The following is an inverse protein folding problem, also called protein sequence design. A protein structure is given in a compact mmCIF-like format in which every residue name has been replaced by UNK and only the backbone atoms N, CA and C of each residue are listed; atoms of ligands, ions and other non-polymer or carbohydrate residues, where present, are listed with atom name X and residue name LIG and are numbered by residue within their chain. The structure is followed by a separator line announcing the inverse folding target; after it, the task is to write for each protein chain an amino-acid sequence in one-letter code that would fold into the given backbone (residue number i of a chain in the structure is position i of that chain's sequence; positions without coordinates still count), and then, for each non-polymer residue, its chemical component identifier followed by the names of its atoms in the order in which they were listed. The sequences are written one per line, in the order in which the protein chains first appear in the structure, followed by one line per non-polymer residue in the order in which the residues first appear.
data_IF_290057258821
#
_entry.id   IF_290057258821
#
_cell.length_a   1.000
_cell.length_b   1.000
_cell.length_c   1.000
_cell.angle_alpha   90.00
_cell.angle_beta   90.00
_cell.angle_gamma   90.00
#
_symmetry.space_group_name_H-M   'P 1'
#
loop_
_entity.id
_entity.type
_entity.pdbx_description
1 polymer ?
#
# COMPACT_ATOMS: atom_id res chain seq x y z
N UNK A 1 13.28 20.12 49.04
CA UNK A 1 14.02 18.54 48.39
C UNK A 1 13.13 17.69 47.25
N UNK A 2 12.87 18.33 46.08
CA UNK A 2 12.32 17.98 45.28
C UNK A 2 12.37 16.45 44.69
N UNK A 3 11.32 15.45 45.22
CA UNK A 3 11.71 14.16 44.24
C UNK A 3 11.89 14.16 43.19
N UNK A 4 12.79 14.20 42.11
CA UNK A 4 12.97 13.47 40.78
C UNK A 4 12.71 11.85 41.13
N UNK A 5 11.65 11.43 40.54
CA UNK A 5 11.88 10.26 40.30
C UNK A 5 13.14 9.91 39.42
N UNK A 6 13.47 9.17 40.16
CA UNK A 6 15.18 8.51 39.29
C UNK A 6 14.55 7.44 38.19
N UNK A 7 14.56 7.80 36.96
CA UNK A 7 14.27 7.02 36.01
C UNK A 7 15.50 5.69 36.06
N UNK A 8 14.88 4.70 36.60
CA UNK A 8 15.41 3.18 36.59
C UNK A 8 15.42 2.35 35.34
N UNK A 9 16.60 2.72 34.71
CA UNK A 9 16.90 2.02 33.01
C UNK A 9 17.28 0.57 33.42
N UNK A 10 16.05 -0.23 32.80
CA UNK A 10 16.24 -1.68 32.69
C UNK A 10 16.89 -2.37 31.58
N UNK A 11 18.26 -3.19 31.61
CA UNK A 11 18.72 -3.66 30.51
C UNK A 11 18.12 -5.25 30.36
N UNK A 12 18.12 -5.62 29.23
CA UNK A 12 17.78 -7.30 29.03
C UNK A 12 18.93 -7.85 28.04
N UNK A 13 19.10 -8.53 28.26
CA UNK A 13 20.04 -9.70 26.94
C UNK A 13 19.29 -10.20 26.02
N UNK A 14 19.45 -10.27 25.18
CA UNK A 14 18.68 -10.31 24.02
C UNK A 14 19.63 -11.93 23.08
N UNK A 15 19.26 -13.17 23.45
CA UNK A 15 20.32 -14.09 23.09
C UNK A 15 19.15 -15.06 21.65
N UNK A 16 19.98 -14.81 20.51
CA UNK A 16 19.59 -15.38 19.57
C UNK A 16 19.70 -16.96 19.16
N UNK A 17 19.14 -18.03 19.15
CA UNK A 17 19.36 -19.43 19.41
C UNK A 17 19.60 -19.46 18.39
N UNK A 18 19.54 -19.78 16.56
CA UNK A 18 19.56 -20.83 15.61
C UNK A 18 20.11 -19.82 14.74
N UNK A 19 20.30 -18.42 14.48
CA UNK A 19 20.77 -17.86 13.15
C UNK A 19 21.97 -16.85 13.78
N UNK A 20 22.95 -17.14 12.94
CA UNK A 20 24.02 -16.05 13.07
C UNK A 20 23.78 -14.11 12.37
N UNK A 21 23.00 -13.79 13.63
CA UNK A 21 22.62 -12.67 13.70
C UNK A 21 23.28 -11.49 13.19
N UNK A 22 24.92 -11.66 13.49
CA UNK A 22 25.86 -11.01 13.17
C UNK A 22 25.93 -10.14 11.88
N UNK A 23 25.44 -11.18 11.37
CA UNK A 23 25.37 -10.60 9.38
C UNK A 23 24.30 -10.20 9.58
N UNK A 24 23.03 -10.21 10.06
CA UNK A 24 22.17 -9.61 9.78
C UNK A 24 22.09 -7.72 10.48
N UNK A 25 22.55 -7.79 11.69
CA UNK A 25 23.31 -6.81 12.79
C UNK A 25 24.34 -5.75 12.23
N UNK A 26 25.01 -6.46 11.06
CA UNK A 26 26.25 -5.36 10.07
C UNK A 26 25.22 -5.57 8.95
N UNK A 27 24.22 -5.37 8.37
CA UNK A 27 23.74 -4.70 7.19
C UNK A 27 23.34 -3.40 7.92
N UNK A 28 24.06 -2.15 7.29
CA UNK A 28 23.10 -1.04 8.06
C UNK A 28 22.07 -0.11 7.76
N UNK A 29 20.71 -1.03 7.27
CA UNK A 29 19.73 -1.02 6.85
C UNK A 29 18.88 -2.14 7.89
N UNK A 30 19.23 -3.08 8.88
CA UNK A 30 18.37 -3.89 9.82
C UNK A 30 17.73 -2.96 10.56
N UNK A 31 16.35 -3.25 11.03
CA UNK A 31 15.82 -2.46 11.53
C UNK A 31 15.60 -3.96 12.69
N UNK A 32 14.93 -3.04 13.90
CA UNK A 32 14.71 -3.88 15.26
C UNK A 32 13.39 -3.28 15.62
N UNK A 33 12.64 -3.97 15.72
CA UNK A 33 11.08 -3.94 16.67
C UNK A 33 10.36 -4.95 17.80
N UNK A 34 10.33 -4.62 18.56
CA UNK A 34 9.67 -5.43 19.80
C UNK A 34 8.38 -4.73 19.88
N UNK A 35 7.57 -6.08 19.93
CA UNK A 35 6.12 -6.18 20.71
C UNK A 35 5.86 -7.15 21.93
N UNK A 36 4.64 -6.21 22.07
CA UNK A 36 4.48 -7.19 23.72
C UNK A 36 5.51 -7.62 24.79
N UNK A 37 6.26 -7.03 24.93
CA UNK A 37 7.63 -6.56 25.97
C UNK A 37 7.20 -7.21 27.34
N UNK A 38 5.60 -6.86 27.66
CA UNK A 38 4.76 -7.26 29.08
C UNK A 38 4.03 -8.70 28.97
N UNK A 39 4.71 -9.04 28.39
CA UNK A 39 3.93 -10.50 28.07
C UNK A 39 4.99 -10.99 27.96
N UNK A 40 4.62 -12.81 28.52
CA UNK A 40 5.43 -13.95 28.64
C UNK A 40 6.18 -13.82 26.98
N UNK A 41 5.49 -13.61 26.18
CA UNK A 41 6.04 -14.04 25.14
C UNK A 41 6.45 -12.91 24.21
N UNK A 42 7.15 -12.27 24.14
CA UNK A 42 7.55 -10.93 23.46
C UNK A 42 8.21 -11.64 22.12
N UNK A 43 7.68 -10.49 21.03
CA UNK A 43 7.53 -10.29 19.68
C UNK A 43 8.97 -9.76 18.93
N UNK A 44 9.76 -10.29 18.76
CA UNK A 44 11.10 -9.82 18.34
C UNK A 44 11.41 -9.29 16.67
N UNK A 45 11.17 -8.83 15.73
CA UNK A 45 11.66 -8.54 14.28
C UNK A 45 13.04 -8.08 14.10
N UNK A 46 13.55 -8.65 13.50
CA UNK A 46 14.68 -7.94 13.03
C UNK A 46 15.16 -8.38 11.38
N UNK A 47 15.09 -7.14 10.86
CA UNK A 47 15.04 -7.22 9.23
C UNK A 47 13.16 -8.16 8.87
N UNK A 48 13.52 -8.99 8.15
CA UNK A 48 12.10 -10.10 7.70
C UNK A 48 12.32 -11.17 8.56
N UNK A 49 13.28 -11.22 9.61
CA UNK A 49 13.00 -12.46 10.71
C UNK A 49 12.77 -11.99 11.65
N UNK A 50 11.55 -13.27 12.12
CA UNK A 50 10.87 -13.07 13.52
C UNK A 50 10.74 -13.95 14.79
N UNK A 51 11.14 -13.76 15.49
CA UNK A 51 11.22 -14.14 16.64
C UNK A 51 10.34 -13.97 17.51
N UNK A 52 10.35 -15.35 18.18
CA UNK A 52 9.16 -15.61 19.79
C UNK A 52 10.56 -15.31 20.92
N UNK A 53 10.18 -14.71 21.75
CA UNK A 53 11.04 -14.59 23.02
C UNK A 53 10.17 -15.32 24.42
N UNK A 54 11.25 -15.85 25.11
CA UNK A 54 11.06 -16.62 26.58
C UNK A 54 12.20 -15.72 27.24
N UNK A 55 11.51 -15.31 28.47
CA UNK A 55 12.06 -14.63 29.31
C UNK A 55 13.02 -15.85 30.33
N UNK A 56 13.88 -16.01 30.52
CA UNK A 56 15.00 -16.56 31.41
C UNK A 56 16.12 -15.85 32.60
N UNK A 57 16.32 -16.45 33.40
CA UNK A 57 17.31 -16.38 34.41
C UNK A 57 18.56 -16.96 33.98
N UNK A 58 19.83 -16.07 33.24
CA UNK A 58 20.73 -17.00 33.08
C UNK A 58 21.50 -17.34 34.95
N UNK A 59 22.09 -18.93 34.34
CA UNK A 59 22.89 -19.37 35.42
C UNK A 59 24.00 -18.73 35.48
N UNK A 60 23.96 -17.74 36.62
CA UNK A 60 25.52 -17.05 36.87
C UNK A 60 24.81 -15.40 37.09
N UNK A 61 26.31 -14.88 36.58
CA UNK A 61 25.96 -13.12 36.48
C UNK A 61 26.57 -12.68 35.27
N UNK A 62 25.54 -11.83 34.24
CA UNK A 62 26.26 -11.39 33.39
C UNK A 62 27.15 -10.18 33.32
N UNK A 63 28.13 -9.75 33.05
CA UNK A 63 28.68 -8.86 33.49
C UNK A 63 29.26 -8.01 31.94
N UNK A 64 28.87 -6.63 31.78
CA UNK A 64 28.64 -5.58 30.74
C UNK A 64 29.91 -4.60 30.66
N UNK A 65 30.76 -4.59 29.76
CA UNK A 65 31.68 -3.87 29.80
C UNK A 65 31.38 -2.65 28.31
N UNK A 66 31.77 -1.26 28.48
CA UNK A 66 31.42 -0.57 27.35
C UNK A 66 33.54 -0.69 26.88
N UNK A 67 33.45 -0.36 25.57
CA UNK A 67 35.35 0.07 25.08
C UNK A 67 35.43 1.55 25.36
N UNK A 68 36.36 2.02 26.01
CA UNK A 68 36.54 3.19 25.73
C UNK A 68 37.85 3.30 24.84
N UNK A 69 37.38 4.96 24.16
CA UNK A 69 38.56 5.01 23.08
C UNK A 69 40.12 5.86 23.72
N UNK A 70 39.70 6.36 25.20
CA UNK A 70 39.94 7.09 25.76
C UNK A 70 41.10 6.06 26.59
N UNK A 71 42.50 6.85 26.70
CA UNK A 71 43.13 5.83 27.84
C UNK A 71 43.56 6.49 28.77
N UNK A 72 43.16 6.98 29.73
CA UNK A 72 43.97 7.54 30.96
C UNK A 72 45.49 7.33 30.71
N UNK A 73 45.62 8.05 31.66
CA UNK A 73 47.42 7.97 31.97
C UNK A 73 47.99 6.16 32.34
N UNK A 74 48.74 5.81 32.32
CA UNK A 74 48.53 4.28 32.38
C UNK A 74 49.32 4.66 34.56
N UNK A 75 48.91 3.78 34.67
CA UNK A 75 48.97 3.36 36.01
C UNK A 75 50.54 2.73 35.91
N UNK A 76 51.04 3.40 36.79
CA UNK A 76 53.00 2.44 37.02
C UNK A 76 53.35 1.37 37.48
N UNK A 77 51.92 0.67 38.61
CA UNK A 77 51.48 -0.59 38.86
C UNK A 77 50.64 -1.69 38.48
N UNK A 78 49.89 -0.90 36.87
CA UNK A 78 49.04 -2.03 36.14
C UNK A 78 49.70 -2.00 34.93
N UNK A 79 49.69 -3.18 34.72
CA UNK A 79 50.49 -3.83 33.18
C UNK A 79 49.47 -3.06 32.20
N UNK A 80 49.72 -2.57 31.18
CA UNK A 80 48.73 -1.82 29.86
C UNK A 80 48.30 -3.15 29.57
N UNK A 81 46.70 -3.28 29.53
CA UNK A 81 45.62 -3.96 29.26
C UNK A 81 45.47 -3.28 27.29
N UNK A 82 45.61 -4.36 26.61
CA UNK A 82 45.13 -4.23 25.52
C UNK A 82 44.12 -3.38 24.69
N UNK A 83 42.88 -3.12 25.62
CA UNK A 83 42.05 -2.99 25.25
C UNK A 83 41.42 -2.22 26.34
N UNK A 84 40.84 -0.93 26.69
CA UNK A 84 40.13 0.16 27.98
C UNK A 84 38.35 -0.25 28.15
N UNK A 85 38.03 -1.10 29.32
CA UNK A 85 37.21 -1.49 29.18
C UNK A 85 36.03 -0.69 30.61
N UNK A 86 35.16 -0.38 30.67
CA UNK A 86 34.32 0.19 31.32
C UNK A 86 33.24 -0.49 32.20
N UNK A 87 32.83 -0.98 33.36
CA UNK A 87 31.83 -1.51 33.93
C UNK A 87 30.57 -0.90 34.04
N UNK A 88 30.16 -1.78 33.11
CA UNK A 88 28.46 -0.79 32.65
C UNK A 88 27.28 -1.41 33.60
N UNK A 89 27.24 -2.69 33.73
CA UNK A 89 26.13 -3.29 34.51
C UNK A 89 26.50 -4.85 34.84
N UNK A 90 25.39 -5.38 35.43
CA UNK A 90 25.08 -6.63 36.00
C UNK A 90 23.79 -7.19 35.89
N UNK A 91 23.71 -8.11 35.12
CA UNK A 91 22.23 -8.68 34.95
C UNK A 91 22.04 -10.11 34.66
N UNK A 92 21.20 -10.90 35.24
CA UNK A 92 20.91 -12.09 34.88
C UNK A 92 19.76 -12.13 34.14
N UNK A 93 18.90 -11.46 33.57
CA UNK A 93 17.84 -11.75 32.95
C UNK A 93 18.31 -11.70 31.26
N UNK A 94 17.88 -13.08 30.49
CA UNK A 94 18.10 -12.89 28.76
C UNK A 94 16.51 -13.59 28.65
N UNK A 95 16.47 -12.49 27.37
CA UNK A 95 15.41 -13.16 26.59
C UNK A 95 15.92 -14.24 25.52
N UNK A 96 15.32 -15.13 25.74
CA UNK A 96 15.69 -16.49 24.98
C UNK A 96 14.89 -16.01 23.48
N UNK A 97 15.37 -15.76 22.22
CA UNK A 97 14.64 -15.54 21.22
C UNK A 97 14.41 -16.79 20.30
N UNK A 98 13.68 -17.68 19.62
CA UNK A 98 13.61 -18.96 18.91
C UNK A 98 13.23 -18.35 17.67
N UNK A 99 13.76 -18.79 15.98
CA UNK A 99 13.29 -18.09 15.25
C UNK A 99 11.76 -18.49 14.97
N UNK A 100 10.46 -17.66 14.66
CA UNK A 100 9.67 -18.46 13.82
C UNK A 100 9.54 -18.54 12.63
N UNK A 101 10.09 -19.28 12.11
CA UNK A 101 8.92 -19.65 10.63
C UNK A 101 7.81 -19.33 10.11
N UNK A 102 7.71 -18.20 9.34
CA UNK A 102 6.62 -18.35 8.84
C UNK A 102 6.36 -18.92 8.06
N UNK A 103 5.33 -19.98 8.58
CA UNK A 103 4.84 -21.15 7.46
C UNK A 103 3.91 -20.07 6.28
N UNK A 104 4.54 -20.15 5.12
CA UNK A 104 3.52 -18.91 3.64
C UNK A 104 1.92 -19.69 4.05
N UNK A 105 1.49 -18.92 4.83
CA UNK A 105 -0.14 -19.21 4.43
C UNK A 105 -1.02 -19.83 3.46
N UNK A 106 -1.05 -20.88 4.11
CA UNK A 106 -2.11 -21.95 2.76
C UNK A 106 -2.60 -20.89 1.83
N UNK A 107 -2.65 -20.49 1.06
CA UNK A 107 -3.31 -19.64 -0.33
C UNK A 107 -4.22 -20.85 -0.54
N UNK A 108 -5.32 -20.92 0.11
CA UNK A 108 -6.68 -22.11 -0.47
C UNK A 108 -6.93 -21.62 -2.22
N UNK A 109 -5.95 -22.77 -3.02
CA UNK A 109 -6.36 -22.51 -4.15
C UNK A 109 -7.27 -22.11 -4.97
N UNK A 110 -7.83 -20.77 -5.20
CA UNK A 110 -8.82 -20.22 -6.02
C UNK A 110 -9.08 -21.47 -7.51
N UNK A 111 -10.62 -22.19 -6.57
CA UNK A 111 -11.19 -23.13 -7.33
C UNK A 111 -11.68 -22.47 -8.90
N UNK A 112 -11.24 -23.02 -9.67
CA UNK A 112 -11.51 -22.59 -10.74
C UNK A 112 -12.81 -22.47 -11.31
N UNK A 113 -13.51 -21.16 -11.12
CA UNK A 113 -15.04 -20.83 -11.49
C UNK A 113 -14.75 -20.53 -12.20
N UNK A 114 -15.50 -21.17 -13.26
CA UNK A 114 -15.88 -21.04 -14.74
C UNK A 114 -16.78 -19.33 -14.78
N UNK A 115 -16.76 -18.50 -14.86
CA UNK A 115 -17.39 -17.27 -15.03
C UNK A 115 -18.97 -17.54 -15.15
N UNK A 116 -20.25 -18.09 -14.23
CA UNK A 116 -21.47 -18.25 -14.72
C UNK A 116 -22.12 -17.24 -15.08
N UNK A 117 -22.64 -16.93 -16.12
CA UNK A 117 -23.44 -15.59 -16.71
C UNK A 117 -24.35 -15.33 -16.32
N UNK A 118 -24.84 -14.75 -15.39
CA UNK A 118 -26.16 -14.42 -14.52
C UNK A 118 -27.21 -13.80 -15.42
N UNK A 119 -28.35 -14.13 -16.05
CA UNK A 119 -28.51 -12.93 -17.09
C UNK A 119 -29.98 -12.79 -16.04
N UNK A 120 -30.39 -11.76 -15.96
CA UNK A 120 -31.84 -11.13 -15.02
C UNK A 120 -32.57 -11.05 -15.58
N UNK A 121 -33.53 -11.68 -16.28
CA UNK A 121 -34.73 -11.06 -17.02
C UNK A 121 -35.90 -10.28 -16.54
N UNK A 122 -36.13 -10.15 -14.80
CA UNK A 122 -36.72 -9.63 -13.95
C UNK A 122 -36.37 -8.21 -13.79
N UNK A 123 -37.42 -7.14 -13.95
CA UNK A 123 -37.13 -5.90 -13.02
C UNK A 123 -36.87 -5.84 -11.79
N UNK A 124 -36.06 -5.63 -11.49
CA UNK A 124 -35.66 -5.14 -10.16
C UNK A 124 -36.34 -4.95 -8.91
N UNK A 125 -37.95 -4.07 -8.98
CA UNK A 125 -38.92 -4.72 -8.22
C UNK A 125 -39.58 -5.97 -8.01
N UNK A 126 -39.15 -6.72 -8.73
CA UNK A 126 -39.67 -8.33 -8.94
C UNK A 126 -38.79 -9.07 -8.16
N UNK A 127 -37.90 -8.74 -8.73
CA UNK A 127 -36.66 -9.70 -7.91
C UNK A 127 -36.12 -9.13 -6.45
N UNK A 128 -36.54 -7.74 -6.20
CA UNK A 128 -36.58 -7.58 -4.40
C UNK A 128 -38.02 -8.32 -4.11
N UNK A 129 -39.28 -8.36 -4.55
CA UNK A 129 -40.25 -9.33 -3.94
C UNK A 129 -40.01 -10.35 -3.92
N UNK A 130 -39.50 -11.19 -5.11
CA UNK A 130 -39.25 -12.08 -4.69
C UNK A 130 -38.00 -13.14 -3.42
N UNK A 131 -37.42 -12.03 -3.89
CA UNK A 131 -36.00 -12.13 -2.75
C UNK A 131 -36.87 -11.55 -1.16
N UNK A 132 -37.64 -11.16 -0.94
CA UNK A 132 -38.23 -10.67 0.36
C UNK A 132 -39.38 -11.65 0.90
N UNK A 133 -39.90 -12.23 -0.24
CA UNK A 133 -40.52 -13.30 -0.08
C UNK A 133 -39.87 -14.70 0.35
N UNK A 134 -38.52 -14.66 -0.05
CA UNK A 134 -37.61 -16.10 -0.01
C UNK A 134 -37.73 -17.38 -1.31
N UNK A 135 -38.83 -16.46 -2.03
CA UNK A 135 -39.14 -17.23 -3.30
C UNK A 135 -37.72 -16.78 -4.29
N UNK A 136 -36.74 -16.23 -4.37
CA UNK A 136 -35.69 -15.85 -5.05
C UNK A 136 -34.37 -17.39 -5.72
N UNK A 137 -35.55 -17.71 -6.56
CA UNK A 137 -34.01 -19.05 -6.92
C UNK A 137 -32.98 -18.27 -8.28
N UNK A 138 -31.76 -18.34 -7.58
CA UNK A 138 -30.51 -17.91 -8.36
C UNK A 138 -30.41 -19.07 -9.74
N UNK A 139 -30.52 -20.18 -9.61
CA UNK A 139 -30.82 -21.21 -10.39
C UNK A 139 -31.48 -20.97 -11.92
N UNK A 140 -32.91 -20.17 -11.80
CA UNK A 140 -33.81 -19.26 -12.46
C UNK A 140 -32.98 -18.59 -13.58
N UNK A 141 -32.07 -18.17 -13.28
CA UNK A 141 -31.18 -16.84 -13.89
C UNK A 141 -30.00 -17.16 -14.56
N UNK A 142 -29.35 -18.44 -14.35
CA UNK A 142 -28.03 -18.88 -14.43
C UNK A 142 -28.53 -19.48 -16.26
N UNK A 143 -28.06 -18.95 -17.22
CA UNK A 143 -27.65 -18.87 -18.73
C UNK A 143 -27.09 -19.73 -18.68
N UNK A 144 -27.24 -21.41 -19.41
CA UNK A 144 -26.36 -22.40 -19.49
C UNK A 144 -25.85 -21.70 -20.69
N UNK A 145 -24.21 -21.89 -20.92
CA UNK A 145 -22.88 -21.45 -21.47
C UNK A 145 -23.37 -20.94 -22.76
N UNK A 146 -22.84 -19.74 -22.77
CA UNK A 146 -23.17 -19.34 -24.26
C UNK A 146 -22.18 -19.82 -24.90
N UNK A 147 -21.96 -21.09 -26.13
CA UNK A 147 -20.75 -20.93 -26.94
C UNK A 147 -20.86 -19.56 -27.92
N UNK A 148 -19.77 -18.64 -27.63
CA UNK A 148 -19.40 -17.87 -28.30
C UNK A 148 -18.75 -17.94 -29.67
N UNK A 149 -19.24 -18.84 -30.45
CA UNK A 149 -19.00 -19.28 -31.99
C UNK A 149 -18.79 -17.72 -32.60
N UNK A 150 -17.30 -17.26 -32.21
CA UNK A 150 -16.93 -16.29 -33.37
C UNK A 150 -16.43 -16.80 -34.64
N UNK A 151 -17.92 -16.56 -35.30
CA UNK A 151 -17.90 -16.07 -36.84
C UNK A 151 -17.08 -15.16 -37.22
N UNK A 152 -15.61 -16.03 -38.14
CA UNK A 152 -14.92 -15.47 -39.09
C UNK A 152 -15.86 -15.23 -40.47
N UNK A 153 -16.13 -14.22 -41.36
CA UNK A 153 -16.32 -14.42 -42.87
C UNK A 153 -15.79 -13.29 -42.67
N UNK A 154 -14.24 -13.48 -43.62
CA UNK A 154 -14.59 -12.56 -44.81
C UNK A 154 -15.11 -12.99 -46.12
N UNK A 155 -15.85 -12.27 -47.09
CA UNK A 155 -15.66 -11.81 -48.02
C UNK A 155 -16.35 -11.61 -49.26
N UNK A 156 -16.07 -11.16 -50.24
CA UNK A 156 -16.52 -9.97 -51.11
C UNK A 156 -17.97 -10.20 -52.19
N UNK A 157 -18.69 -8.97 -52.25
CA UNK A 157 -19.56 -8.78 -54.34
C UNK A 157 -20.32 -8.93 -54.13
N UNK A 158 -20.82 -8.01 -55.29
CA UNK A 158 -21.76 -7.79 -55.93
C UNK A 158 -23.79 -7.87 -55.97
N UNK A 159 -23.70 -7.58 -57.31
CA UNK A 159 -25.02 -6.74 -57.00
C UNK A 159 -26.43 -7.68 -57.43
N UNK A 160 -27.17 -7.10 -57.22
CA UNK A 160 -28.39 -6.46 -58.33
C UNK A 160 -30.39 -6.77 -57.59
N UNK A 161 -31.07 -5.46 -57.71
CA UNK A 161 -32.21 -5.34 -57.98
C UNK A 161 -33.19 -6.67 -57.65
N UNK A 162 -34.17 -5.89 -56.76
CA UNK A 162 -35.85 -5.44 -57.27
C UNK A 162 -36.39 -5.48 -56.18
N UNK A 163 -37.44 -4.46 -55.97
CA UNK A 163 -38.45 -3.51 -55.39
C UNK A 163 -39.43 -4.42 -54.58
N UNK A 164 -39.90 -4.13 -53.51
CA UNK A 164 -41.64 -3.72 -52.85
C UNK A 164 -41.24 -3.40 -51.56
N UNK A 165 -41.94 -2.31 -51.21
CA UNK A 165 -43.21 -1.44 -50.58
C UNK A 165 -43.18 -1.60 -49.22
N UNK A 166 -43.01 -0.70 -48.66
CA UNK A 166 -43.65 0.48 -47.56
C UNK A 166 -44.24 0.02 -46.60
N UNK A 167 -44.14 0.37 -45.63
CA UNK A 167 -44.57 0.62 -44.02
C UNK A 167 -44.28 1.55 -42.97
N UNK A 168 -44.74 3.19 -42.74
CA UNK A 168 -44.11 3.84 -41.94
C UNK A 168 -44.50 3.64 -40.18
N UNK A 169 -43.70 3.64 -39.57
CA UNK A 169 -43.84 3.95 -38.28
C UNK A 169 -42.94 5.32 -37.58
N UNK A 170 -43.17 5.70 -37.29
CA UNK A 170 -43.61 7.08 -36.32
C UNK A 170 -41.95 7.82 -35.97
N UNK A 171 -41.61 8.93 -35.61
CA UNK A 171 -40.17 9.40 -34.76
C UNK A 171 -40.75 9.09 -33.12
N UNK A 172 -40.12 8.42 -32.75
CA UNK A 172 -39.95 9.05 -30.72
C UNK A 172 -39.59 10.34 -30.63
N UNK A 173 -39.94 10.67 -29.43
CA UNK A 173 -39.13 12.20 -28.61
C UNK A 173 -38.42 12.04 -27.88
N UNK A 174 -36.92 12.77 -28.31
CA UNK A 174 -36.23 12.94 -27.08
C UNK A 174 -36.71 13.24 -25.85
N UNK A 175 -36.17 12.46 -24.37
CA UNK A 175 -36.96 12.99 -23.13
C UNK A 175 -35.34 13.74 -22.51
N UNK A 176 -35.24 15.34 -21.77
CA UNK A 176 -34.26 15.60 -21.06
C UNK A 176 -34.13 14.94 -19.67
N UNK A 177 -32.90 14.74 -19.94
CA UNK A 177 -32.42 14.32 -18.40
C UNK A 177 -31.91 15.75 -17.72
N UNK A 178 -32.49 15.92 -16.40
CA UNK A 178 -31.97 17.18 -15.50
C UNK A 178 -32.72 16.77 -14.00
N UNK A 179 -32.98 15.92 -13.15
CA UNK A 179 -32.41 15.89 -11.56
C UNK A 179 -31.71 15.05 -10.54
N UNK A 180 -31.07 15.97 -9.36
CA UNK A 180 -30.27 14.68 -8.95
C UNK A 180 -31.19 14.20 -7.69
N UNK A 181 -30.65 12.85 -7.85
CA UNK A 181 -31.52 12.25 -6.93
C UNK A 181 -30.84 12.41 -5.54
N UNK A 182 -31.82 12.21 -4.48
CA UNK A 182 -31.01 12.60 -3.01
C UNK A 182 -31.58 10.83 -2.70
N UNK A 183 -30.25 10.84 -2.00
CA UNK A 183 -29.13 9.83 -1.27
C UNK A 183 -29.92 9.58 -0.09
N UNK A 184 -30.40 8.47 0.50
CA UNK A 184 -31.68 8.23 1.70
C UNK A 184 -30.46 7.68 2.49
N UNK A 185 -30.28 7.57 3.52
CA UNK A 185 -29.42 7.07 4.24
C UNK A 185 -29.69 5.82 4.98
N UNK A 186 -28.92 5.56 5.40
CA UNK A 186 -29.00 3.70 5.72
C UNK A 186 -30.21 3.73 7.20
N UNK A 187 -30.99 2.82 7.23
CA UNK A 187 -31.68 2.05 8.39
C UNK A 187 -31.09 1.13 9.20
N UNK A 188 -31.24 1.20 10.86
CA UNK A 188 -30.25 0.85 11.43
C UNK A 188 -30.85 -1.05 11.24
N UNK A 189 -29.89 -2.07 12.26
CA UNK A 189 -30.22 -3.22 11.93
C UNK A 189 -31.52 -4.26 12.67
N UNK A 190 -32.05 -4.55 12.26
CA UNK A 190 -33.74 -5.20 13.13
C UNK A 190 -33.43 -5.56 14.41
N UNK A 191 -31.95 -5.70 15.18
CA UNK A 191 -31.89 -6.22 16.45
C UNK A 191 -31.97 -5.54 17.20
N UNK A 192 -32.08 -3.84 16.66
CA UNK A 192 -31.81 -2.65 17.37
C UNK A 192 -33.54 -2.69 18.04
N UNK A 193 -33.79 -2.62 19.51
CA UNK A 193 -35.32 -2.25 19.60
C UNK A 193 -35.75 -1.09 19.47
N UNK A 194 -37.07 -1.08 18.45
CA UNK A 194 -37.96 -0.25 17.64
C UNK A 194 -38.82 0.14 19.12
N UNK A 195 -38.24 1.20 19.87
CA UNK A 195 -38.66 1.69 20.85
C UNK A 195 -39.11 3.19 20.35
N UNK A 196 -39.66 3.81 19.65
CA UNK A 196 -40.27 4.68 18.71
C UNK A 196 -39.87 6.33 19.61
N UNK A 197 -39.92 6.26 21.30
CA UNK A 197 -39.65 7.56 21.66
C UNK A 197 -38.09 7.38 23.21
N UNK A 198 -37.20 6.62 22.47
CA UNK A 198 -36.10 6.57 23.01
C UNK A 198 -34.66 6.30 22.58
N UNK A 199 -34.82 6.19 21.28
CA UNK A 199 -33.73 6.32 20.26
C UNK A 199 -32.52 7.52 20.14
N UNK A 200 -33.10 8.43 20.21
CA UNK A 200 -31.57 9.59 20.81
C UNK A 200 -31.03 9.27 21.55
N UNK A 201 -31.05 9.16 22.76
CA UNK A 201 -30.45 9.03 23.71
C UNK A 201 -29.98 7.89 24.35
N UNK A 202 -29.94 6.51 23.63
CA UNK A 202 -29.75 5.21 23.44
C UNK A 202 -28.09 5.24 23.19
N UNK A 203 -27.27 4.98 24.70
CA UNK A 203 -26.01 5.52 24.44
C UNK A 203 -25.30 4.30 23.26
N UNK A 204 -26.49 2.90 22.97
CA UNK A 204 -25.19 1.80 22.59
C UNK A 204 -25.70 2.15 20.80
N UNK A 205 -26.63 2.72 20.82
CA UNK A 205 -27.04 3.12 19.39
C UNK A 205 -25.86 3.96 18.60
N UNK A 206 -25.46 5.53 19.23
CA UNK A 206 -24.71 6.06 19.39
C UNK A 206 -23.36 5.59 19.08
N UNK A 207 -22.85 4.61 19.92
CA UNK A 207 -21.74 3.84 19.66
C UNK A 207 -21.42 2.89 18.87
N UNK A 208 -22.82 2.56 18.27
CA UNK A 208 -22.70 2.06 16.76
C UNK A 208 -22.70 2.78 15.78
N UNK A 209 -23.84 4.04 15.91
CA UNK A 209 -23.40 4.75 14.58
C UNK A 209 -21.92 5.16 14.23
N UNK A 210 -21.33 5.18 15.92
CA UNK A 210 -19.30 6.08 15.90
C UNK A 210 -19.20 4.47 15.17
N UNK A 211 -19.54 3.07 15.15
CA UNK A 211 -18.63 2.25 14.65
C UNK A 211 -19.08 2.05 13.17
N UNK A 212 -19.91 2.37 12.71
CA UNK A 212 -20.32 2.43 11.13
C UNK A 212 -19.35 3.42 10.23
N UNK A 213 -19.17 4.71 11.08
CA UNK A 213 -18.51 5.71 10.46
C UNK A 213 -17.10 5.30 10.72
N UNK A 214 -16.42 4.45 11.46
CA UNK A 214 -14.82 4.06 11.37
C UNK A 214 -15.02 3.62 10.82
N UNK A 215 -15.28 2.58 10.53
CA UNK A 215 -15.72 1.32 9.38
C UNK A 215 -15.94 1.65 7.98
N UNK A 216 -16.97 2.44 7.63
CA UNK A 216 -17.00 3.40 6.56
C UNK A 216 -16.06 4.93 5.86
N UNK A 217 -15.43 4.75 6.95
CA UNK A 217 -13.59 5.51 6.52
C UNK A 217 -12.93 4.53 6.10
N UNK A 218 -12.96 4.37 4.82
CA UNK A 218 -11.61 4.00 4.47
C UNK A 218 -9.86 4.49 4.78
N UNK A 219 -9.43 2.98 5.60
CA UNK A 219 -8.77 3.31 6.65
C UNK A 219 -7.57 4.46 5.80
N UNK A 220 -7.50 5.83 6.43
CA UNK A 220 -6.48 6.65 6.14
C UNK A 220 -5.34 6.47 6.87
N UNK A 221 -4.56 5.76 5.99
CA UNK A 221 -2.91 5.24 6.95
C UNK A 221 -3.19 6.58 7.63
N UNK A 222 -2.80 6.16 8.52
CA UNK A 222 -2.95 7.66 9.91
C UNK A 222 -1.32 8.66 8.93
N UNK A 223 -1.86 9.56 8.55
CA UNK A 223 -0.94 10.64 7.95
C UNK A 223 0.11 10.54 8.82
N UNK A 224 0.89 9.86 8.80
CA UNK A 224 2.44 10.69 9.46
C UNK A 224 2.20 12.03 9.25
N UNK A 225 2.27 12.56 9.62
CA UNK A 225 2.20 14.60 9.74
C UNK A 225 3.46 14.41 10.22
N UNK A 226 4.73 14.55 9.35
CA UNK A 226 5.84 14.74 9.80
C UNK A 226 5.61 16.48 9.51
N UNK A 227 5.73 17.13 10.62
CA UNK A 227 5.95 18.45 10.60
C UNK A 227 7.59 18.63 9.38
N UNK A 228 6.77 18.94 8.54
CA UNK A 228 8.03 19.36 7.38
C UNK A 228 8.24 20.49 8.02
N UNK A 229 7.71 21.05 8.77
CA UNK A 229 8.89 22.66 9.19
C UNK A 229 9.74 22.57 10.07
N UNK A 230 9.87 21.38 10.29
CA UNK A 230 11.48 20.69 11.18
C UNK A 230 12.39 20.51 9.93
N UNK A 231 12.16 20.84 9.20
CA UNK A 231 13.59 20.61 8.17
C UNK A 231 14.80 21.60 8.21
N UNK A 232 15.51 22.04 9.13
CA UNK A 232 16.00 22.91 8.97
C UNK A 232 18.13 22.12 9.48
N UNK A 233 18.53 21.94 8.12
CA UNK A 233 19.79 21.37 8.23
C UNK A 233 20.20 20.53 7.36
N UNK A 234 20.99 19.73 6.73
CA UNK A 234 21.54 18.91 5.66
C UNK A 234 21.07 17.12 6.45
N UNK A 235 21.20 17.37 7.40
CA UNK A 235 20.93 15.90 8.79
C UNK A 235 19.76 15.74 8.63
N UNK A 236 18.51 17.00 8.68
CA UNK A 236 17.32 16.98 8.20
C UNK A 236 16.74 17.05 7.27
N UNK A 237 17.32 16.80 5.82
CA UNK A 237 17.15 16.20 4.76
C UNK A 237 17.13 14.77 4.36
N UNK A 238 18.31 14.33 5.16
CA UNK A 238 18.72 12.97 4.74
C UNK A 238 17.08 11.96 5.58
N UNK A 239 17.05 12.36 7.29
CA UNK A 239 15.83 12.67 7.90
C UNK A 239 14.43 12.23 6.72
N UNK A 240 14.34 13.65 6.11
CA UNK A 240 12.91 13.14 5.39
C UNK A 240 13.27 12.76 4.35
N UNK A 241 14.05 12.25 3.73
CA UNK A 241 14.35 11.51 2.50
C UNK A 241 14.04 9.94 3.02
N UNK A 242 14.70 9.62 4.46
CA UNK A 242 14.11 8.08 4.35
C UNK A 242 13.19 8.02 4.85
N UNK A 243 12.12 9.40 5.50
CA UNK A 243 11.20 9.38 5.76
C UNK A 243 9.95 9.18 4.56
N UNK A 244 10.44 10.02 3.74
CA UNK A 244 9.76 10.29 2.11
C UNK A 244 9.79 8.59 1.46
N UNK A 245 11.14 7.93 1.66
CA UNK A 245 11.48 6.53 1.09
C UNK A 245 10.42 6.00 1.88
N UNK A 246 10.55 5.95 3.65
CA UNK A 246 9.39 4.74 3.55
C UNK A 246 7.65 5.13 3.60
N UNK A 247 7.29 6.33 3.29
CA UNK A 247 6.00 6.49 2.50
C UNK A 247 5.68 5.55 0.97
N UNK A 248 7.12 6.03 0.54
CA UNK A 248 6.91 5.27 -0.94
C UNK A 248 6.74 4.62 -1.03
N UNK A 249 7.92 3.12 -0.25
CA UNK A 249 7.43 1.95 0.00
C UNK A 249 6.46 1.25 0.20
N UNK A 250 5.50 1.72 0.68
CA UNK A 250 4.34 1.49 1.61
C UNK A 250 2.99 1.60 0.10
N UNK A 251 3.58 2.78 -0.57
CA UNK A 251 2.79 3.13 -1.71
C UNK A 251 2.32 1.84 -3.04
N UNK A 252 1.30 1.30 -3.49
CA UNK A 252 1.38 0.90 -4.77
C UNK A 252 1.32 1.43 -5.94
N UNK A 253 2.33 1.16 -6.78
CA UNK A 253 2.55 1.77 -8.31
C UNK A 253 1.59 1.30 -9.44
N UNK A 254 0.53 2.52 -9.31
CA UNK A 254 -0.04 2.25 -10.45
C UNK A 254 0.12 2.60 -12.01
N UNK A 255 0.44 1.59 -12.63
CA UNK A 255 1.04 1.61 -14.24
C UNK A 255 0.11 1.85 -15.47
N UNK A 256 -1.94 2.34 -14.62
CA UNK A 256 -2.34 2.45 -15.38
C UNK A 256 -2.20 4.18 -15.85
N UNK A 257 -2.09 4.07 -16.74
CA UNK A 257 -1.55 5.86 -17.40
C UNK A 257 -2.82 6.15 -18.39
N UNK A 258 -3.99 5.18 -18.44
CA UNK A 258 -5.43 5.38 -18.83
C UNK A 258 -5.50 7.24 -18.90
N UNK A 259 -5.98 7.81 -19.94
CA UNK A 259 -5.54 8.60 -20.56
C UNK A 259 -6.09 9.85 -19.83
N UNK A 260 -5.60 10.48 -19.04
CA UNK A 260 -6.35 11.78 -18.58
C UNK A 260 -6.85 11.85 -16.54
N UNK A 261 -6.70 10.58 -16.42
CA UNK A 261 -7.34 11.07 -14.44
C UNK A 261 -5.76 11.19 -13.95
N UNK A 262 -6.34 12.67 -13.37
CA UNK A 262 -5.53 13.55 -12.54
C UNK A 262 -5.09 12.47 -11.38
N UNK A 263 -5.83 11.67 -10.56
CA UNK A 263 -6.20 11.18 -9.31
C UNK A 263 -4.95 10.16 -9.33
N UNK A 264 -4.38 9.51 -10.32
CA UNK A 264 -3.77 8.54 -9.83
C UNK A 264 -2.47 9.09 -10.28
N UNK A 265 -2.49 10.35 -10.42
CA UNK A 265 -0.64 11.18 -9.90
C UNK A 265 -0.84 11.85 -8.62
N UNK A 266 -1.79 11.99 -8.07
CA UNK A 266 -2.09 12.99 -6.76
C UNK A 266 -3.18 12.61 -6.31
N UNK A 267 -2.92 12.89 -5.12
CA UNK A 267 -4.50 12.82 -3.88
C UNK A 267 -4.90 14.06 -3.92
N UNK A 268 -5.46 14.43 -5.14
CA UNK A 268 -6.23 16.17 -5.09
C UNK A 268 -6.80 16.16 -3.61
N UNK A 269 -7.67 14.97 -3.07
CA UNK A 269 -8.50 15.53 -1.62
C UNK A 269 -7.78 16.03 -1.07
N UNK A 270 -6.18 15.75 -0.45
CA UNK A 270 -5.66 15.69 0.39
C UNK A 270 -4.62 16.60 0.10
N UNK A 271 -4.32 17.66 -1.31
CA UNK A 271 -4.03 18.77 -1.97
C UNK A 271 -4.71 20.11 -1.73
N UNK A 272 -6.52 19.70 -1.71
CA UNK A 272 -7.07 20.91 -1.42
C UNK A 272 -7.16 21.23 0.21
N UNK A 273 -6.90 19.52 1.12
CA UNK A 273 -7.17 19.44 2.49
C UNK A 273 -5.77 20.49 3.24
N UNK A 274 -4.98 20.63 2.16
CA UNK A 274 -3.59 21.27 2.59
C UNK A 274 -4.06 22.83 2.19
N UNK A 275 -4.80 23.07 1.30
CA UNK A 275 -4.79 24.18 0.89
C UNK A 275 -3.87 25.12 -0.25
N UNK A 276 -3.30 23.77 -1.14
CA UNK A 276 -2.71 23.83 -2.00
C UNK A 276 -3.17 24.01 -3.16
N UNK A 277 -4.57 23.98 -3.57
CA UNK A 277 -5.44 24.38 -4.49
C UNK A 277 -6.66 24.23 -3.84
N UNK A 278 -7.79 25.11 -4.24
CA UNK A 278 -8.77 25.80 -3.73
C UNK A 278 -10.13 24.54 -4.65
N UNK A 279 -10.93 25.25 -3.45
CA UNK A 279 -12.61 24.61 -4.41
C UNK A 279 -12.87 22.46 -3.88
N UNK A 280 -13.72 22.29 -4.47
CA UNK A 280 -14.36 21.25 -3.85
C UNK A 280 -13.45 19.85 -4.76
N UNK A 281 -13.19 18.86 -4.34
CA UNK A 281 -12.99 17.51 -4.80
C UNK A 281 -13.85 17.19 -5.64
N UNK A 282 -13.79 17.27 -6.71
CA UNK A 282 -14.76 16.58 -7.77
C UNK A 282 -14.32 15.50 -8.71
N UNK A 283 -14.50 14.79 -9.24
CA UNK A 283 -14.11 13.70 -10.08
C UNK A 283 -13.93 14.26 -11.66
N UNK A 284 -14.57 15.24 -11.74
CA UNK A 284 -14.95 15.35 -13.25
C UNK A 284 -14.02 16.57 -13.27
N UNK A 285 -13.24 17.44 -12.23
CA UNK A 285 -13.34 18.90 -12.31
C UNK A 285 -11.67 19.19 -13.01
N UNK A 286 -12.29 19.61 -14.56
CA UNK A 286 -11.02 20.24 -15.28
C UNK A 286 -10.35 21.32 -14.47
N UNK A 287 -8.98 21.34 -14.55
CA UNK A 287 -7.70 21.45 -13.35
C UNK A 287 -7.27 22.62 -14.26
N UNK A 288 -7.02 23.87 -14.05
CA UNK A 288 -6.31 25.09 -15.00
C UNK A 288 -4.79 24.73 -14.69
N UNK A 289 -4.14 25.12 -15.64
CA UNK A 289 -3.10 25.21 -16.11
C UNK A 289 -2.19 25.25 -14.73
N UNK A 290 -2.56 26.70 -14.03
CA UNK A 290 -1.84 27.01 -12.92
C UNK A 290 -2.32 25.93 -11.75
N UNK A 291 -3.31 25.73 -11.58
CA UNK A 291 -3.47 24.45 -10.45
C UNK A 291 -2.94 23.14 -10.78
N UNK A 292 -2.73 22.81 -12.09
CA UNK A 292 -1.65 21.70 -12.46
C UNK A 292 -0.16 22.14 -11.94
N UNK A 293 -0.05 22.99 -11.86
CA UNK A 293 1.56 23.58 -11.85
C UNK A 293 1.69 23.63 -10.15
N UNK A 294 1.03 24.08 -9.54
CA UNK A 294 0.76 23.75 -7.89
C UNK A 294 0.86 22.42 -7.41
N UNK A 295 0.00 21.41 -8.00
CA UNK A 295 -0.34 19.71 -8.03
C UNK A 295 0.81 19.35 -8.52
N UNK A 296 1.62 19.14 -9.46
CA UNK A 296 3.00 18.96 -9.54
C UNK A 296 4.07 19.70 -9.31
N UNK A 297 3.76 20.58 -8.10
CA UNK A 297 5.49 21.12 -7.38
C UNK A 297 5.58 20.25 -6.42
N UNK A 298 6.99 20.91 -6.01
CA UNK A 298 7.81 20.96 -4.74
C UNK A 298 6.80 20.56 -3.69
N UNK A 299 5.82 21.72 -3.43
CA UNK A 299 5.12 21.84 -1.92
C UNK A 299 3.75 20.93 -1.50
N UNK A 300 3.45 20.19 -3.47
CA UNK A 300 2.61 18.83 -2.95
C UNK A 300 3.41 17.88 -3.03
N UNK A 301 4.33 17.59 -2.26
CA UNK A 301 5.29 16.39 -3.26
C UNK A 301 4.84 15.22 -2.31
N UNK A 302 4.38 15.62 -1.31
CA UNK A 302 3.97 14.17 -0.33
C UNK A 302 2.77 13.53 -1.09
N UNK A 303 1.67 14.48 -1.27
CA UNK A 303 0.42 13.91 -2.20
C UNK A 303 0.61 13.18 -3.83
N UNK A 304 1.56 13.14 -4.33
CA UNK A 304 2.35 12.57 -5.36
C UNK A 304 2.01 11.21 -5.49
N UNK A 305 1.52 10.30 -6.31
CA UNK A 305 2.53 8.66 -6.40
C UNK A 305 3.74 8.97 -6.58
N UNK A 306 4.66 7.26 -6.69
CA UNK A 306 5.92 7.44 -6.58
C UNK A 306 6.24 7.85 -8.02
N UNK A 307 6.30 7.42 -9.09
CA UNK A 307 5.98 7.66 -10.21
C UNK A 307 6.15 9.54 -10.56
N UNK A 308 5.23 9.93 -9.87
CA UNK A 308 5.04 11.30 -10.21
C UNK A 308 6.34 12.21 -9.09
N UNK A 309 6.62 11.89 -7.72
CA UNK A 309 7.37 12.36 -7.56
C UNK A 309 8.99 11.95 -7.87
N UNK A 310 9.14 10.96 -8.68
CA UNK A 310 10.03 11.31 -9.33
C UNK A 310 10.36 11.82 -10.46
N UNK A 311 9.38 12.39 -10.97
CA UNK A 311 9.17 12.97 -12.09
C UNK A 311 9.28 14.62 -11.69
N UNK A 312 8.24 15.50 -10.94
CA UNK A 312 9.29 16.26 -9.68
C UNK A 312 10.54 16.89 -9.56
N UNK A 313 10.74 15.51 -8.96
CA UNK A 313 11.93 15.54 -8.55
C UNK A 313 13.20 15.50 -9.44
N UNK A 314 12.88 14.95 -10.34
CA UNK A 314 14.25 15.08 -11.56
C UNK A 314 13.90 17.03 -12.61
N UNK A 315 12.88 17.19 -12.26
CA UNK A 315 12.59 18.90 -12.71
C UNK A 315 13.25 19.71 -11.52
N UNK A 316 13.45 19.61 -10.18
CA UNK A 316 14.32 19.94 -9.27
C UNK A 316 15.58 19.99 -9.49
N UNK A 317 15.80 18.87 -9.77
CA UNK A 317 17.44 18.17 -9.91
C UNK A 317 18.22 19.44 -11.40
N UNK A 318 17.42 19.35 -12.27
CA UNK A 318 17.86 20.02 -13.62
C UNK A 318 17.86 21.97 -13.00
N UNK A 319 16.55 22.07 -12.72
CA UNK A 319 16.39 23.43 -11.75
C UNK A 319 17.55 23.76 -10.80
N UNK A 320 18.32 23.11 -10.52
CA UNK A 320 19.62 23.21 -9.41
C UNK A 320 20.53 23.51 -10.03
N UNK A 321 20.50 22.36 -11.45
CA UNK A 321 21.89 22.35 -12.10
C UNK A 321 21.83 23.69 -12.79
N UNK A 322 21.20 23.80 -13.51
CA UNK A 322 20.73 25.30 -14.45
C UNK A 322 21.19 26.61 -13.29
N UNK A 323 20.68 26.76 -12.30
CA UNK A 323 21.08 27.41 -11.07
C UNK A 323 22.60 27.19 -11.32
N UNK A 324 23.30 26.30 -10.65
CA UNK A 324 24.62 26.17 -10.56
C UNK A 324 25.42 26.47 -11.71
N UNK A 325 24.99 26.48 -12.97
CA UNK A 325 25.87 26.60 -14.10
C UNK A 325 25.54 28.58 -14.10
N UNK A 326 24.83 29.04 -13.20
CA UNK A 326 24.77 30.45 -13.99
C UNK A 326 25.37 31.32 -12.76
N UNK A 327 25.58 30.41 -11.88
CA UNK A 327 26.53 31.15 -10.17
C UNK A 327 27.86 31.22 -10.22
N UNK A 328 27.95 32.28 -9.69
CA UNK A 328 29.45 33.00 -9.44
C UNK A 328 29.93 31.88 -8.16
N UNK A 329 31.52 31.66 -8.21
CA UNK A 329 31.90 30.83 -7.33
C UNK A 329 31.76 31.59 -5.68
N UNK A 330 31.90 32.48 -5.51
CA UNK A 330 31.40 33.12 -4.10
C UNK A 330 29.94 33.16 -4.13
N UNK A 331 29.19 32.40 -4.69
CA UNK A 331 27.37 32.13 -4.89
C UNK A 331 26.99 30.76 -4.31
N UNK A 332 28.21 30.22 -4.99
CA UNK A 332 28.52 28.66 -4.74
C UNK A 332 28.71 28.04 -3.55
N UNK A 333 29.61 28.86 -2.69
CA UNK A 333 30.02 28.61 -1.22
C UNK A 333 28.93 28.91 -0.18
N UNK A 334 27.88 30.34 -1.06
CA UNK A 334 26.81 30.59 0.31
C UNK A 334 26.26 29.64 0.72
N UNK A 335 26.24 29.54 1.90
CA UNK A 335 24.82 28.48 2.71
C UNK A 335 23.41 28.87 2.23
N UNK A 336 22.66 28.58 2.32
CA UNK A 336 21.05 28.24 2.86
C UNK A 336 20.69 28.44 4.22
N UNK A 337 19.73 28.70 4.38
CA UNK A 337 18.55 28.20 5.83
C UNK A 337 18.60 27.28 6.21
N UNK A 338 19.32 26.47 5.22
CA UNK A 338 20.11 24.72 6.10
C UNK A 338 20.83 24.52 6.06
N UNK A 339 22.24 25.49 6.03
CA UNK A 339 23.53 25.08 6.03
C UNK A 339 24.16 24.44 4.93
N UNK A 340 23.33 24.19 3.92
CA UNK A 340 23.63 23.71 2.67
C UNK A 340 24.27 24.47 1.50
N UNK A 341 25.49 24.54 0.60
CA UNK A 341 25.80 24.86 -0.04
C UNK A 341 24.98 24.00 -1.43
N UNK A 342 24.95 25.28 -2.80
CA UNK A 342 24.26 24.50 -3.65
C UNK A 342 24.54 23.59 -4.01
N UNK A 343 25.81 22.81 -4.21
CA UNK A 343 26.71 22.02 -4.93
C UNK A 343 26.25 20.59 -3.68
N UNK A 344 26.15 20.89 -2.79
CA UNK A 344 25.64 20.21 -1.81
C UNK A 344 24.11 19.85 -1.96
N UNK A 345 23.07 20.65 -1.96
CA UNK A 345 22.12 20.63 -2.41
C UNK A 345 21.21 19.69 -4.05
N UNK A 346 22.36 19.91 -4.86
CA UNK A 346 22.45 19.26 -5.83
C UNK A 346 22.82 17.69 -5.84
N UNK A 347 23.43 17.70 -4.50
CA UNK A 347 24.25 16.20 -4.27
C UNK A 347 23.43 15.54 -3.89
N UNK A 348 22.44 15.93 -2.91
CA UNK A 348 21.85 15.79 -2.26
C UNK A 348 19.76 15.41 -2.75
N UNK A 349 19.97 16.08 -3.62
CA UNK A 349 18.59 16.04 -4.73
C UNK A 349 19.13 14.69 -5.55
N UNK A 350 20.06 14.56 -5.97
CA UNK A 350 20.50 13.21 -7.12
C UNK A 350 20.65 12.24 -6.34
N UNK A 351 20.99 12.05 -5.07
CA UNK A 351 21.39 10.98 -4.48
C UNK A 351 19.75 10.38 -3.55
N UNK A 352 19.00 11.43 -3.83
CA UNK A 352 16.95 10.77 -3.45
C UNK A 352 17.32 10.78 -4.75
N UNK A 353 16.91 10.94 -5.85
CA UNK A 353 16.41 10.70 -7.43
C UNK A 353 16.96 9.42 -8.01
N UNK A 354 17.94 8.98 -7.40
CA UNK A 354 18.67 7.41 -7.69
C UNK A 354 17.93 7.02 -6.70
N UNK A 355 17.83 6.83 -5.25
CA UNK A 355 17.25 6.22 -4.59
C UNK A 355 15.80 5.69 -5.25
N UNK A 356 14.74 7.18 -5.21
CA UNK A 356 13.61 6.92 -5.85
C UNK A 356 13.55 5.96 -6.60
N UNK A 357 14.30 5.97 -7.95
CA UNK A 357 14.19 5.98 -9.40
C UNK A 357 14.70 4.01 -9.00
N UNK A 358 15.65 3.69 -8.07
CA UNK A 358 15.70 2.26 -7.82
C UNK A 358 14.42 1.61 -7.64
N UNK A 359 13.55 2.42 -6.31
CA UNK A 359 12.95 1.45 -5.56
C UNK A 359 11.68 1.30 -7.04
N UNK A 360 11.14 2.73 -7.63
CA UNK A 360 10.20 2.43 -8.72
C UNK A 360 10.06 1.58 -9.76
N UNK A 361 11.38 1.37 -10.41
CA UNK A 361 11.98 0.21 -11.04
C UNK A 361 11.69 -0.99 -10.79
N UNK A 362 12.37 -0.90 -9.62
CA UNK A 362 12.59 -2.44 -8.72
C UNK A 362 10.71 -3.22 -8.96
N UNK A 363 9.81 -2.26 -8.08
CA UNK A 363 8.82 -2.50 -8.35
C UNK A 363 7.75 -2.49 -9.52
N UNK A 364 8.12 -1.63 -10.30
CA UNK A 364 7.79 -1.70 -12.12
C UNK A 364 7.98 -3.64 -12.42
N UNK A 365 9.40 -3.82 -12.65
CA UNK A 365 9.57 -5.04 -12.35
C UNK A 365 9.14 -6.16 -11.96
N UNK A 366 8.77 -5.78 -10.40
CA UNK A 366 7.90 -6.70 -10.11
C UNK A 366 6.61 -7.48 -10.77
N UNK A 367 6.15 -6.10 -10.79
CA UNK A 367 4.90 -6.39 -11.16
C UNK A 367 4.35 -6.81 -12.37
N UNK A 368 5.44 -6.47 -13.31
CA UNK A 368 5.75 -7.06 -14.83
C UNK A 368 5.78 -8.30 -14.48
N UNK A 369 6.28 -8.87 -13.82
CA UNK A 369 6.51 -10.47 -13.59
C UNK A 369 5.61 -10.88 -13.12
N UNK A 370 4.85 -10.32 -12.07
CA UNK A 370 3.61 -11.17 -11.46
C UNK A 370 2.26 -11.23 -12.35
N UNK A 371 2.60 -10.22 -13.57
CA UNK A 371 1.38 -9.94 -14.65
C UNK A 371 1.78 -11.67 -15.89
N UNK A 372 3.26 -11.40 -16.22
CA UNK A 372 3.68 -12.31 -16.89
C UNK A 372 3.41 -14.26 -15.61
N UNK A 373 3.60 -14.44 -14.50
CA UNK A 373 3.06 -15.90 -13.89
C UNK A 373 1.28 -15.72 -14.15
N UNK A 374 0.54 -14.40 -14.06
CA UNK A 374 -0.24 -14.92 -14.06
C UNK A 374 -0.98 -15.36 -15.13
N UNK A 375 -0.48 -14.37 -16.41
CA UNK A 375 -0.83 -14.94 -18.33
C UNK A 375 -0.26 -16.35 -18.40
N UNK A 376 0.76 -17.17 -17.73
CA UNK A 376 1.53 -17.99 -18.12
C UNK A 376 0.75 -19.46 -17.02
N UNK A 377 0.11 -18.94 -15.96
CA UNK A 377 -1.10 -19.99 -15.30
C UNK A 377 -2.29 -20.21 -16.02
N UNK A 378 -2.91 -18.85 -16.58
CA UNK A 378 -3.86 -18.50 -17.49
C UNK A 378 -4.05 -19.92 -18.58
N UNK A 379 -2.63 -19.73 -19.26
CA UNK A 379 -2.24 -20.62 -20.23
C UNK A 379 -2.32 -22.15 -20.04
N UNK A 380 -1.41 -22.01 -18.80
CA UNK A 380 -1.59 -23.51 -18.32
C UNK A 380 -2.73 -24.33 -17.76
N UNK A 381 -3.86 -23.30 -17.61
CA UNK A 381 -4.96 -23.64 -16.78
C UNK A 381 -5.78 -24.32 -18.81
N UNK A 382 -5.98 -23.81 -19.61
CA UNK A 382 -6.46 -23.56 -20.76
C UNK A 382 -6.32 -24.93 -21.58
N UNK A 383 -4.85 -25.20 -21.39
CA UNK A 383 -3.96 -26.11 -22.14
C UNK A 383 -4.56 -27.58 -20.94
N UNK A 384 -4.90 -27.72 -19.96
CA UNK A 384 -5.11 -28.88 -19.28
C UNK A 384 -6.94 -29.23 -19.82
N UNK A 385 -7.27 -28.19 -20.03
CA UNK A 385 -9.24 -28.32 -20.13
C UNK A 385 -9.32 -29.02 -21.69
N UNK A 386 -8.46 -28.86 -22.63
CA UNK A 386 -8.52 -29.16 -24.04
C UNK A 386 -8.33 -30.99 -24.30
N UNK A 387 -7.16 -31.20 -22.33
CA UNK A 387 -7.23 -32.60 -22.77
C UNK A 387 -7.95 -33.54 -22.22
N UNK A 388 -9.03 -33.27 -21.60
CA UNK A 388 -10.11 -33.74 -20.78
C UNK A 388 -11.39 -33.70 -22.14
N UNK A 389 -11.22 -33.26 -22.95
CA UNK A 389 -12.31 -33.09 -23.89
C UNK A 389 -12.21 -34.07 -24.85
N UNK A 390 -11.20 -34.51 -25.14
CA UNK A 390 -10.96 -36.05 -26.28
C UNK A 390 -11.16 -37.50 -25.83
N UNK A 391 -12.11 -37.67 -24.71
CA UNK A 391 -11.95 -39.34 -24.41
C UNK A 391 -13.36 -39.50 -23.88
N UNK A 392 -14.37 -38.97 -24.43
CA UNK A 392 -15.79 -39.54 -24.76
C UNK A 392 -16.26 -39.60 -26.02
N UNK A 393 -15.83 -40.83 -27.03
CA UNK A 393 -16.86 -41.20 -27.75
C UNK A 393 -16.03 -42.56 -28.05
N UNK A 394 -16.94 -43.52 -27.60
CA UNK A 394 -16.98 -44.54 -28.65
C UNK A 394 -16.98 -45.93 -27.77
N UNK A 395 -18.39 -46.56 -26.86
CA UNK A 395 -19.07 -47.80 -26.54
C UNK A 395 -20.02 -47.40 -27.31
N UNK A 396 -20.44 -47.85 -28.69
CA UNK A 396 -21.44 -48.28 -29.14
C UNK A 396 -21.75 -50.35 -29.12
N UNK A 397 -22.49 -50.24 -28.19
CA UNK A 397 -23.66 -51.45 -28.17
C UNK A 397 -22.93 -53.01 -29.16
N UNK A 398 -22.78 -53.59 -28.84
CA UNK A 398 -22.85 -55.09 -29.57
C UNK A 398 -23.80 -55.59 -28.84
N UNK A 399 -25.25 -55.50 -28.49
CA UNK A 399 -26.27 -56.90 -28.23
C UNK A 399 -26.80 -57.47 -29.33
N UNK A 400 -27.07 -58.70 -29.40
CA UNK A 400 -27.89 -59.67 -30.43
C UNK A 400 -26.48 -60.30 -31.57
N UNK A 401 -26.46 -61.38 -31.76
CA UNK A 401 -26.96 -63.16 -31.31
C UNK A 401 -26.33 -63.91 -30.83
#
# INVERSE_FOLDING_TARGET
MSNKSEEQDVYVLLDFQSKDVSKLLKQQSAYFRMLNLSEPKPIVELGDDIFEGIYEDAIGTNIYFEEIESRGEPDLFEGETPIGLKYLLKQSKILKLNHIGTKPKVVIDPCPIEPVGIYVKDDYRVLLNKCKNDELNIQDYITDVMHLSTDEEDSENDQSDKAETVVPVEPVKAIREDQPISLNKPSPPEWFPNDEKGTKDNPTYNKYLKLLKIVEEPRKSQGLQYDTSVIAGPMNFYNWKNAMMRIVEQQQINLDISKGNINHFVDVEQSIKQGIIDGPSTATRVYDPDEKRKLFSFQNFANLSPLMKLIVLNDCVNFEKAEIENMTEVEMQKEDEHHCTPMQRLKLLNDFKEELCAHVFSRIKDAQRTESNLKNAIVNINLSDEEYSCNETSEDSNSSE
#
